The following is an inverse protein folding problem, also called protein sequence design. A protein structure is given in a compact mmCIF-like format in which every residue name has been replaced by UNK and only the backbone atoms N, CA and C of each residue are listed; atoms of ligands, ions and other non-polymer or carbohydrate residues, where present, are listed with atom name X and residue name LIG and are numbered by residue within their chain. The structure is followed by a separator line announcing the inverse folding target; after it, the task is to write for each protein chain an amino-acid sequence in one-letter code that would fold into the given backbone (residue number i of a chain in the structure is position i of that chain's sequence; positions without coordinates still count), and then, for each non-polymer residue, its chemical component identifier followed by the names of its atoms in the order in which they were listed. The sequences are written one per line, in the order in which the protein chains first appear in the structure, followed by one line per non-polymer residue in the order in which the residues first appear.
data_IF_714454305922
#
_entry.id   IF_714454305922
#
_cell.length_a   1.000
_cell.length_b   1.000
_cell.length_c   1.000
_cell.angle_alpha   90.00
_cell.angle_beta   90.00
_cell.angle_gamma   90.00
#
_symmetry.space_group_name_H-M   'P 1'
#
loop_
_entity.id
_entity.type
_entity.pdbx_description
1 polymer ?
#
# COMPACT_ATOMS: atom_id res chain seq x y z
N UNK A 1 -18.40 14.28 1.82
CA UNK A 1 -18.05 14.36 2.88
C UNK A 1 -18.74 13.93 3.93
N UNK A 2 -18.11 12.03 3.50
CA UNK A 2 -19.21 11.07 3.76
C UNK A 2 -19.65 9.98 4.89
N UNK A 3 -18.59 10.81 5.64
CA UNK A 3 -18.22 10.27 7.28
C UNK A 3 -18.81 10.78 8.15
N UNK A 4 -20.14 10.26 8.66
CA UNK A 4 -20.79 10.95 10.15
C UNK A 4 -19.40 10.46 11.36
N UNK A 5 -18.73 12.09 12.13
CA UNK A 5 -18.11 11.59 13.52
C UNK A 5 -16.58 10.69 12.62
N UNK A 6 -15.77 11.84 11.61
CA UNK A 6 -15.00 10.85 11.81
C UNK A 6 -13.76 11.08 12.39
N UNK A 7 -13.82 11.14 13.96
CA UNK A 7 -12.77 11.18 14.77
C UNK A 7 -12.96 10.08 15.24
N UNK A 8 -14.04 9.87 15.37
CA UNK A 8 -14.49 8.30 16.61
C UNK A 8 -14.47 6.97 15.48
N UNK A 9 -15.19 7.25 14.25
CA UNK A 9 -15.86 6.03 13.79
C UNK A 9 -14.57 5.65 12.63
N UNK A 10 -13.66 6.76 12.34
CA UNK A 10 -12.79 6.20 11.38
C UNK A 10 -11.60 5.17 11.97
N UNK A 11 -11.57 5.79 13.20
CA UNK A 11 -10.14 4.68 14.18
C UNK A 11 -11.27 3.56 14.65
N UNK A 12 -13.05 3.52 15.03
CA UNK A 12 -12.85 2.21 15.11
C UNK A 12 -13.59 1.68 13.85
N UNK A 13 -13.37 1.67 12.77
CA UNK A 13 -13.92 0.77 11.50
C UNK A 13 -12.57 0.19 11.23
N UNK A 14 -11.04 0.96 11.39
CA UNK A 14 -9.78 0.50 11.52
C UNK A 14 -9.91 -0.44 12.39
N UNK A 15 -10.22 -0.35 13.52
CA UNK A 15 -9.53 -1.15 14.49
C UNK A 15 -10.76 -2.39 14.12
N UNK A 16 -12.10 -3.05 13.98
CA UNK A 16 -12.94 -3.89 13.46
C UNK A 16 -12.35 -4.50 12.54
N UNK A 17 -12.61 -3.80 11.15
CA UNK A 17 -11.59 -4.00 10.18
C UNK A 17 -9.76 -4.90 10.13
N UNK A 18 -9.58 -4.73 11.28
CA UNK A 18 -8.27 -5.63 10.94
C UNK A 18 -8.17 -6.56 12.14
N UNK A 19 -8.94 -6.84 13.38
CA UNK A 19 -9.44 -7.60 13.87
C UNK A 19 -10.36 -8.86 13.27
N UNK A 20 -11.30 -8.28 12.46
CA UNK A 20 -11.84 -9.20 11.83
C UNK A 20 -11.08 -9.69 10.52
N UNK A 21 -10.85 -9.13 9.89
CA UNK A 21 -9.44 -9.51 9.14
C UNK A 21 -7.99 -10.46 9.40
N UNK A 22 -7.98 -10.26 10.78
CA UNK A 22 -6.94 -11.11 11.18
C UNK A 22 -7.47 -12.04 11.65
N UNK A 23 -8.83 -12.41 11.87
CA UNK A 23 -9.36 -13.87 12.75
C UNK A 23 -10.08 -14.47 11.43
N UNK A 24 -10.33 -13.98 10.04
CA UNK A 24 -10.54 -14.37 9.21
C UNK A 24 -9.28 -15.15 8.35
N UNK A 25 -8.07 -14.73 8.59
CA UNK A 25 -6.89 -14.80 8.21
C UNK A 25 -6.27 -16.27 8.71
N UNK A 26 -6.86 -15.91 10.22
CA UNK A 26 -5.79 -17.37 10.71
C UNK A 26 -6.80 -18.57 10.47
N UNK A 27 -8.25 -18.19 10.56
CA UNK A 27 -9.08 -19.47 10.37
C UNK A 27 -8.69 -19.85 8.92
N UNK A 28 -8.71 -19.22 7.89
CA UNK A 28 -8.48 -19.61 6.48
C UNK A 28 -6.95 -20.55 6.55
N UNK A 29 -5.95 -19.87 7.55
CA UNK A 29 -4.88 -20.56 7.67
C UNK A 29 -4.58 -22.26 8.43
N UNK A 30 -5.64 -21.98 9.03
CA UNK A 30 -5.98 -23.61 9.79
C UNK A 30 -6.39 -24.18 8.49
N UNK A 31 -7.30 -23.77 8.03
CA UNK A 31 -8.41 -24.57 7.01
C UNK A 31 -7.33 -25.10 5.85
N UNK A 32 -7.21 -24.77 5.40
CA UNK A 32 -5.63 -25.01 4.52
C UNK A 32 -5.08 -25.43 5.02
N UNK A 33 -4.17 -25.45 5.94
CA UNK A 33 -3.34 -26.46 6.45
C UNK A 33 -4.34 -27.36 7.13
N UNK A 34 -5.30 -27.77 7.36
CA UNK A 34 -5.87 -28.85 7.91
C UNK A 34 -6.28 -29.79 6.33
N UNK A 35 -6.32 -29.01 5.73
CA UNK A 35 -7.32 -29.35 4.13
C UNK A 35 -6.28 -30.09 3.31
N UNK A 36 -4.77 -29.67 3.06
CA UNK A 36 -3.64 -29.94 2.06
C UNK A 36 -2.61 -30.06 2.67
N UNK A 37 -1.98 -31.27 2.19
CA UNK A 37 0.00 -31.59 2.42
C UNK A 37 0.46 -30.27 1.96
N UNK A 38 1.70 -30.55 2.87
CA UNK A 38 2.87 -29.40 2.65
C UNK A 38 3.11 -29.37 0.83
N UNK A 39 3.61 -30.08 0.19
CA UNK A 39 3.51 -30.26 -1.72
C UNK A 39 2.22 -29.97 -2.01
N UNK A 40 0.81 -30.35 -1.77
CA UNK A 40 -0.22 -30.08 -2.67
C UNK A 40 -0.47 -28.51 -2.40
N UNK A 41 0.46 -27.83 -0.94
CA UNK A 41 -0.11 -26.13 -0.49
C UNK A 41 1.43 -25.52 -1.26
N UNK A 42 2.45 -26.30 -1.59
CA UNK A 42 3.32 -25.36 -2.71
C UNK A 42 3.04 -24.98 -3.99
N UNK A 43 2.06 -26.66 -4.65
CA UNK A 43 1.80 -26.90 -5.90
C UNK A 43 1.03 -25.79 -6.25
N UNK A 44 -0.26 -25.39 -5.30
CA UNK A 44 -1.43 -24.72 -5.73
C UNK A 44 -1.09 -23.48 -4.89
N UNK A 45 -0.22 -23.11 -4.60
CA UNK A 45 0.88 -21.85 -3.96
C UNK A 45 -0.61 -20.40 -3.90
N UNK A 46 -0.43 -20.34 -5.73
CA UNK A 46 -1.24 -19.06 -6.19
C UNK A 46 -2.76 -19.07 -5.88
N UNK A 47 -3.29 -20.07 -5.54
CA UNK A 47 -4.58 -20.95 -5.73
C UNK A 47 -4.82 -21.55 -4.78
N UNK A 48 -4.59 -21.39 -3.32
CA UNK A 48 -4.08 -22.46 -1.95
C UNK A 48 -5.48 -23.04 -1.59
N UNK A 49 -6.14 -21.53 -1.60
CA UNK A 49 -7.66 -21.54 -1.10
C UNK A 49 -8.58 -22.19 -1.59
N UNK A 50 -9.00 -22.43 -2.65
CA UNK A 50 -9.75 -22.99 -4.10
C UNK A 50 -8.98 -24.30 -4.04
N UNK A 51 -7.91 -24.96 -4.15
CA UNK A 51 -7.59 -26.25 -3.61
C UNK A 51 -7.87 -26.58 -2.81
N UNK A 52 -7.75 -26.31 -1.37
CA UNK A 52 -8.69 -26.31 -0.16
C UNK A 52 -9.53 -26.45 0.19
N UNK A 53 -10.97 -25.66 -0.59
CA UNK A 53 -11.88 -25.50 -0.73
C UNK A 53 -12.18 -27.16 -1.56
N UNK A 54 -11.78 -27.62 -2.25
CA UNK A 54 -12.02 -29.32 -2.61
C UNK A 54 -12.08 -30.69 -1.90
N UNK A 55 -10.90 -30.81 -1.35
CA UNK A 55 -11.53 -31.78 -0.51
C UNK A 55 -12.80 -31.65 0.50
N UNK A 56 -13.32 -30.35 0.87
CA UNK A 56 -14.33 -30.16 1.49
C UNK A 56 -15.76 -30.02 1.00
N UNK A 57 -15.67 -29.44 0.27
CA UNK A 57 -17.03 -29.18 -0.85
C UNK A 57 -16.84 -29.62 -1.82
N UNK A 58 -15.86 -30.58 -2.48
CA UNK A 58 -15.62 -31.26 -3.64
C UNK A 58 -15.38 -30.14 -4.78
N UNK A 59 -15.50 -30.51 -6.01
CA UNK A 59 -15.06 -29.81 -7.52
C UNK A 59 -15.84 -28.47 -7.48
N UNK A 60 -17.29 -28.45 -7.09
CA UNK A 60 -18.52 -27.11 -6.88
C UNK A 60 -17.75 -26.19 -6.13
N UNK A 61 -17.34 -26.51 -4.73
CA UNK A 61 -17.33 -25.53 -3.64
C UNK A 61 -15.83 -24.99 -4.59
N UNK A 62 -14.73 -25.43 -4.89
CA UNK A 62 -13.82 -25.27 -5.66
C UNK A 62 -14.08 -24.01 -6.85
N UNK A 63 -14.71 -24.20 -8.04
CA UNK A 63 -14.94 -23.16 -8.79
C UNK A 63 -15.94 -22.06 -8.33
N UNK A 64 -16.95 -22.19 -7.23
CA UNK A 64 -17.91 -21.00 -6.44
C UNK A 64 -16.71 -20.23 -5.90
N UNK A 65 -15.59 -20.93 -5.46
CA UNK A 65 -14.36 -19.99 -4.73
C UNK A 65 -13.75 -19.07 -5.49
N UNK A 66 -13.52 -19.86 -6.42
CA UNK A 66 -12.42 -19.02 -7.84
C UNK A 66 -13.65 -17.92 -8.38
N UNK A 67 -14.75 -17.96 -8.51
CA UNK A 67 -15.78 -16.92 -9.27
C UNK A 67 -16.00 -16.01 -8.43
N UNK A 68 -15.92 -16.01 -6.92
CA UNK A 68 -15.90 -15.20 -5.80
C UNK A 68 -14.65 -14.52 -5.62
N UNK A 69 -13.32 -15.15 -5.66
CA UNK A 69 -12.10 -14.81 -5.66
C UNK A 69 -11.93 -13.43 -7.11
N UNK A 70 -12.38 -14.04 -7.81
CA UNK A 70 -12.32 -13.06 -8.92
C UNK A 70 -12.82 -11.71 -8.95
N UNK A 71 -14.33 -12.11 -9.08
CA UNK A 71 -15.58 -10.82 -8.77
C UNK A 71 -14.74 -10.02 -6.83
N UNK A 72 -14.15 -10.60 -5.86
CA UNK A 72 -13.67 -9.44 -5.02
C UNK A 72 -12.51 -8.82 -5.67
N UNK A 73 -11.56 -10.14 -6.35
CA UNK A 73 -10.24 -9.20 -6.53
C UNK A 73 -9.87 -7.72 -7.67
N UNK A 74 -10.90 -8.13 -8.71
CA UNK A 74 -11.27 -7.03 -9.48
C UNK A 74 -11.85 -5.97 -8.79
N UNK A 75 -12.95 -6.33 -8.23
CA UNK A 75 -13.34 -4.83 -7.20
C UNK A 75 -12.11 -3.99 -6.83
N UNK A 76 -11.09 -5.29 -5.74
CA UNK A 76 -9.93 -4.65 -4.80
C UNK A 76 -9.43 -3.73 -5.54
N UNK A 77 -8.91 -4.57 -7.15
CA UNK A 77 -7.76 -3.85 -8.23
C UNK A 77 -8.45 -2.56 -8.48
N UNK A 78 -9.66 -2.54 -8.99
CA UNK A 78 -10.41 -0.93 -9.28
C UNK A 78 -10.41 0.29 -8.08
N UNK A 79 -10.88 -0.60 -6.82
CA UNK A 79 -10.87 0.62 -6.05
C UNK A 79 -9.47 1.00 -5.61
N UNK A 80 -8.46 0.17 -5.44
CA UNK A 80 -7.52 0.48 -5.36
C UNK A 80 -6.59 1.84 -6.36
N UNK A 81 -6.28 1.30 -7.17
CA UNK A 81 -6.40 2.52 -8.78
C UNK A 81 -6.85 3.44 -8.52
N UNK A 82 -8.18 3.83 -8.39
CA UNK A 82 -8.96 4.78 -7.62
C UNK A 82 -8.58 5.63 -6.59
N UNK A 83 -8.16 4.96 -5.58
CA UNK A 83 -7.76 5.40 -4.38
C UNK A 83 -5.81 6.47 -4.29
N UNK A 84 -5.03 5.28 -5.41
CA UNK A 84 -4.00 5.91 -5.50
C UNK A 84 -4.17 7.01 -6.64
N UNK A 85 -4.66 6.73 -7.63
CA UNK A 85 -4.56 8.00 -8.62
C UNK A 85 -5.41 9.47 -7.93
N UNK A 86 -6.01 9.33 -7.06
CA UNK A 86 -6.69 10.29 -6.33
C UNK A 86 -5.62 10.83 -5.42
N UNK A 87 -4.71 9.88 -4.69
CA UNK A 87 -3.85 10.42 -4.08
C UNK A 87 -2.81 11.31 -4.57
N UNK A 88 -2.23 10.93 -6.04
CA UNK A 88 -1.45 11.18 -6.59
C UNK A 88 -1.61 12.35 -7.62
N UNK A 89 -3.08 12.57 -7.76
CA UNK A 89 -3.88 13.97 -8.31
C UNK A 89 -3.69 14.74 -6.98
N UNK A 90 -3.52 14.34 -5.79
CA UNK A 90 -3.69 15.64 -4.54
C UNK A 90 -2.78 16.52 -4.30
N UNK A 91 -1.68 15.36 -4.47
CA UNK A 91 -0.12 15.44 -4.06
C UNK A 91 0.46 16.73 -5.03
N UNK A 92 0.10 16.44 -6.44
CA UNK A 92 0.27 17.01 -8.03
C UNK A 92 -0.01 18.33 -7.62
N UNK A 93 -1.50 18.30 -7.11
CA UNK A 93 -2.09 20.24 -6.94
C UNK A 93 -1.43 20.62 -5.89
N UNK A 94 -0.98 19.98 -4.88
CA UNK A 94 -0.29 20.97 -3.34
C UNK A 94 1.06 21.37 -3.91
N UNK A 95 1.58 20.21 -5.62
CA UNK A 95 3.11 20.85 -5.92
C UNK A 95 4.29 20.32 -5.04
N UNK A 96 3.59 18.76 -4.56
CA UNK A 96 4.32 17.93 -3.89
C UNK A 96 4.80 16.47 -4.73
N UNK A 97 4.68 16.56 -6.08
CA UNK A 97 5.02 15.91 -6.92
C UNK A 97 4.85 16.65 -8.07
N UNK A 98 5.52 16.20 -9.28
CA UNK A 98 5.18 16.60 -10.73
C UNK A 98 3.90 17.13 -11.41
N UNK A 99 3.78 17.79 -11.66
CA UNK A 99 2.08 18.45 -12.39
C UNK A 99 1.89 17.17 -12.86
N UNK A 100 1.38 16.25 -12.93
CA UNK A 100 0.51 15.82 -14.15
C UNK A 100 -0.85 15.91 -14.58
N UNK A 101 -1.12 16.95 -13.99
CA UNK A 101 -2.67 17.67 -14.64
C UNK A 101 -2.08 19.06 -15.67
N UNK A 102 -0.69 18.96 -16.07
CA UNK A 102 -0.67 19.93 -17.36
C UNK A 102 -0.70 18.81 -18.41
N UNK A 103 -0.45 17.58 -18.34
CA UNK A 103 -0.17 16.39 -19.27
C UNK A 103 -1.43 16.11 -20.02
N UNK A 104 -2.20 17.28 -21.23
CA UNK A 104 -2.70 17.11 -22.19
C UNK A 104 -4.73 16.32 -21.61
N UNK A 105 -5.34 16.82 -22.89
CA UNK A 105 -6.70 16.38 -23.01
C UNK A 105 -7.74 15.09 -22.29
N UNK A 106 -6.53 14.32 -21.21
CA UNK A 106 -7.01 13.54 -20.29
C UNK A 106 -7.57 13.75 -19.25
N UNK A 107 -9.18 13.10 -19.10
CA UNK A 107 -10.10 13.69 -17.96
C UNK A 107 -9.23 12.99 -16.58
N UNK A 108 -8.62 12.21 -16.62
CA UNK A 108 -7.77 12.00 -15.16
C UNK A 108 -6.57 11.13 -15.79
N UNK A 109 -5.20 11.80 -15.95
CA UNK A 109 -3.79 11.53 -16.18
C UNK A 109 -3.08 10.41 -15.74
N UNK A 110 -3.15 11.01 -14.01
CA UNK A 110 -3.05 10.20 -12.85
C UNK A 110 -3.54 8.85 -12.99
N UNK A 111 -4.64 8.65 -13.65
CA UNK A 111 -5.20 7.53 -13.00
C UNK A 111 -4.82 6.45 -14.89
N UNK A 112 -4.35 7.18 -15.96
CA UNK A 112 -3.58 6.58 -16.81
C UNK A 112 -2.50 5.96 -16.51
N UNK A 113 -1.37 6.90 -15.68
CA UNK A 113 -0.45 6.79 -15.42
C UNK A 113 -0.19 5.61 -14.55
N UNK A 114 -1.08 5.60 -13.15
CA UNK A 114 -1.03 4.40 -12.46
C UNK A 114 -1.32 3.04 -12.95
N UNK A 115 -2.38 3.12 -14.00
CA UNK A 115 -2.51 1.89 -14.46
C UNK A 115 -1.60 1.51 -15.43
N UNK A 116 -1.11 2.22 -16.25
CA UNK A 116 -0.05 2.11 -16.77
C UNK A 116 1.14 1.47 -16.50
N UNK A 117 1.28 1.82 -15.01
CA UNK A 117 2.98 0.90 -14.42
C UNK A 117 2.45 -0.04 -13.83
N UNK A 118 1.18 0.06 -13.15
CA UNK A 118 0.63 -1.84 -12.65
C UNK A 118 0.77 -2.45 -13.42
N UNK A 119 0.39 -2.11 -15.01
CA UNK A 119 0.60 -3.17 -16.27
C UNK A 119 1.84 -3.60 -16.78
N UNK A 120 2.78 -2.22 -16.93
CA UNK A 120 3.85 -2.71 -17.04
C UNK A 120 4.99 -3.93 -15.93
N UNK A 121 4.58 -3.41 -14.30
CA UNK A 121 5.20 -4.35 -13.57
C UNK A 121 4.14 -5.76 -13.44
N UNK A 122 3.14 -5.67 -14.09
CA UNK A 122 2.22 -7.39 -14.14
C UNK A 122 3.01 -7.87 -15.46
N UNK A 123 3.35 -7.90 -16.77
CA UNK A 123 4.24 -8.04 -17.56
C UNK A 123 5.81 -8.42 -17.02
N UNK A 124 6.07 -7.34 -16.40
CA UNK A 124 7.61 -7.84 -15.97
C UNK A 124 7.71 -8.88 -15.45
N UNK A 125 7.19 -9.01 -14.29
CA UNK A 125 7.26 -10.00 -12.90
C UNK A 125 6.23 -10.92 -12.53
N UNK A 126 6.32 -11.59 -12.23
CA UNK A 126 5.46 -12.75 -11.38
C UNK A 126 4.64 -12.22 -10.23
N UNK A 127 3.85 -12.77 -9.56
CA UNK A 127 3.16 -12.47 -8.59
C UNK A 127 3.81 -12.42 -7.49
N UNK A 128 4.59 -13.68 -7.25
CA UNK A 128 5.59 -13.94 -5.89
C UNK A 128 6.45 -12.56 -5.61
N UNK A 129 7.22 -12.04 -6.82
CA UNK A 129 7.77 -11.09 -7.12
C UNK A 129 7.38 -9.27 -6.40
N UNK A 130 5.89 -9.37 -7.03
CA UNK A 130 5.38 -8.55 -7.29
C UNK A 130 5.21 -8.12 -5.72
N UNK A 131 4.47 -9.07 -5.13
CA UNK A 131 4.11 -9.24 -3.62
C UNK A 131 5.54 -8.91 -2.79
N UNK A 132 6.26 -9.71 -3.32
CA UNK A 132 7.48 -9.09 -2.30
C UNK A 132 8.10 -7.34 -2.20
N UNK A 133 8.23 -7.50 -3.34
CA UNK A 133 8.77 -5.86 -3.63
C UNK A 133 7.33 -5.42 -2.83
N UNK A 134 6.12 -4.91 -3.02
CA UNK A 134 5.17 -4.63 -2.28
C UNK A 134 5.24 -4.79 -1.00
N UNK A 135 5.22 -5.57 -0.33
CA UNK A 135 6.00 -6.05 1.54
C UNK A 135 6.97 -5.41 1.72
N UNK A 136 8.12 -5.37 1.30
CA UNK A 136 9.03 -4.57 1.13
C UNK A 136 9.07 -2.72 1.31
N UNK A 137 8.19 -2.52 0.52
CA UNK A 137 7.69 -0.91 0.40
C UNK A 137 6.54 -0.73 1.11
N UNK A 138 5.79 -1.55 1.75
CA UNK A 138 4.93 -1.56 3.18
C UNK A 138 5.23 -1.09 3.88
N UNK A 139 6.04 -2.22 4.41
CA UNK A 139 7.25 -2.11 6.08
C UNK A 139 8.33 -0.62 5.69
N UNK A 140 8.66 -0.80 5.16
CA UNK A 140 9.45 1.05 5.12
C UNK A 140 8.44 1.87 5.06
N UNK A 141 7.43 2.21 4.27
CA UNK A 141 6.66 3.24 4.83
C UNK A 141 5.91 3.12 5.94
N UNK A 142 5.74 2.06 6.51
CA UNK A 142 5.21 2.21 8.08
C UNK A 142 6.48 2.50 8.75
N UNK A 143 7.37 2.38 8.59
CA UNK A 143 8.57 2.85 10.00
C UNK A 143 8.47 4.27 9.15
N UNK A 144 8.85 4.31 8.29
CA UNK A 144 9.15 5.89 8.37
C UNK A 144 7.52 6.90 8.54
N UNK A 145 6.69 6.40 8.43
CA UNK A 145 5.54 7.23 8.89
C UNK A 145 5.57 7.15 10.42
N UNK A 146 5.70 6.08 11.40
CA UNK A 146 5.90 6.51 13.03
C UNK A 146 7.16 7.17 13.23
N UNK A 147 8.26 6.72 12.70
CA UNK A 147 9.32 7.68 12.63
C UNK A 147 8.87 8.92 12.42
N UNK A 148 8.33 9.17 11.57
CA UNK A 148 7.81 10.88 11.00
C UNK A 148 6.99 11.51 12.19
N UNK A 149 6.33 10.20 12.84
CA UNK A 149 5.22 11.24 13.99
C UNK A 149 5.87 11.12 15.04
N UNK A 150 7.06 10.20 15.34
CA UNK A 150 7.68 10.54 16.87
C UNK A 150 9.14 11.51 16.86
N UNK A 151 9.19 11.97 15.31
CA UNK A 151 9.98 13.35 15.00
C UNK A 151 9.52 14.27 14.89
N UNK A 152 9.15 14.46 14.20
CA UNK A 152 7.95 15.55 13.56
C UNK A 152 6.82 16.02 14.40
N UNK A 153 6.04 15.27 14.74
CA UNK A 153 4.53 14.99 15.25
C UNK A 153 4.13 15.23 16.52
N UNK A 154 5.59 15.11 17.09
CA UNK A 154 5.58 14.49 18.64
C UNK A 154 5.06 15.96 19.50
N UNK A 155 4.60 17.41 18.87
CA UNK A 155 4.00 18.32 19.63
C UNK A 155 2.86 18.84 18.99
N UNK A 156 2.37 18.09 18.03
CA UNK A 156 1.36 18.27 17.01
C UNK A 156 0.33 17.43 17.71
N UNK A 157 0.30 16.32 17.67
CA UNK A 157 -0.61 15.23 18.39
C UNK A 157 -0.19 14.48 19.26
N UNK A 158 -1.06 14.38 20.04
CA UNK A 158 -1.08 13.52 20.90
C UNK A 158 -1.54 12.04 21.20
N UNK A 159 -0.13 11.23 21.45
CA UNK A 159 -0.31 9.83 21.24
C UNK A 159 0.55 9.40 22.31
N UNK A 160 0.20 8.23 22.52
CA UNK A 160 1.07 6.94 23.11
C UNK A 160 2.48 6.91 22.69
N UNK A 161 3.43 7.03 23.15
CA UNK A 161 5.26 6.80 22.19
C UNK A 161 5.46 5.58 22.32
N UNK A 162 4.58 4.10 23.03
CA UNK A 162 5.05 3.12 23.13
C UNK A 162 4.69 1.89 21.97
N UNK A 163 3.36 2.68 21.82
CA UNK A 163 2.48 1.98 20.50
C UNK A 163 3.50 2.01 19.16
N UNK A 164 3.66 3.66 18.64
CA UNK A 164 4.44 3.56 17.76
C UNK A 164 5.89 2.52 17.33
N UNK A 165 6.24 3.00 19.17
CA UNK A 165 7.96 1.96 18.99
C UNK A 165 8.13 0.60 18.69
N UNK A 166 6.79 0.22 19.54
CA UNK A 166 6.41 -1.45 19.21
C UNK A 166 6.18 -1.66 18.17
N UNK A 167 5.39 -0.51 16.77
CA UNK A 167 5.19 -1.03 15.58
C UNK A 167 6.67 -0.99 14.74
N UNK A 168 7.69 0.08 15.01
CA UNK A 168 8.60 -0.12 14.20
C UNK A 168 9.85 -0.91 14.63
N UNK A 169 9.58 -1.30 15.95
CA UNK A 169 10.31 -2.61 16.30
C UNK A 169 9.99 -4.00 15.70
N UNK A 170 8.37 -4.19 15.28
CA UNK A 170 7.95 -4.79 14.51
C UNK A 170 7.92 -5.61 13.49
N UNK A 171 7.97 -4.45 12.82
CA UNK A 171 8.13 -3.91 10.91
C UNK A 171 9.46 -4.26 10.63
N UNK A 172 10.93 -3.65 11.72
CA UNK A 172 11.80 -4.10 11.61
C UNK A 172 12.25 -5.43 11.48
N UNK A 173 11.72 -6.15 12.79
CA UNK A 173 12.00 -7.67 13.07
C UNK A 173 10.98 -8.76 11.40
N UNK A 174 9.86 -8.08 11.31
CA UNK A 174 9.76 -8.91 10.32
C UNK A 174 10.05 -8.47 8.49
N UNK A 175 10.36 -7.05 8.64
CA UNK A 175 11.25 -6.74 7.31
C UNK A 175 12.73 -7.78 7.29
N UNK A 176 13.89 -7.33 8.70
CA UNK A 176 14.79 -8.33 8.36
C UNK A 176 14.70 -9.55 8.60
N UNK A 177 13.71 -10.73 8.85
CA UNK A 177 13.26 -12.03 8.55
C UNK A 177 13.16 -12.27 6.85
N UNK A 178 11.86 -11.34 6.56
CA UNK A 178 11.63 -11.44 5.23
C UNK A 178 12.69 -11.04 3.81
N UNK A 179 13.40 -9.85 4.52
CA UNK A 179 14.29 -10.13 3.11
C UNK A 179 16.02 -11.33 3.65
N UNK A 180 15.97 -11.90 4.89
CA UNK A 180 16.61 -13.06 5.09
C UNK A 180 16.31 -14.12 4.06
N UNK A 181 14.83 -14.16 4.19
CA UNK A 181 14.14 -15.16 3.52
C UNK A 181 14.49 -15.16 2.11
N UNK A 182 14.29 -14.07 1.45
CA UNK A 182 14.27 -13.59 -0.04
C UNK A 182 15.73 -13.28 -0.88
N UNK A 183 16.95 -12.89 0.59
CA UNK A 183 18.18 -13.37 -0.07
C UNK A 183 18.50 -14.46 -0.50
N UNK A 184 17.88 -15.55 0.58
CA UNK A 184 18.59 -16.51 -0.08
C UNK A 184 17.55 -17.65 -1.05
N UNK A 185 16.38 -16.99 -1.47
CA UNK A 185 15.39 -17.66 -2.40
C UNK A 185 15.55 -16.74 -3.26
N UNK A 186 15.60 -15.73 -4.14
CA UNK A 186 15.05 -14.40 -5.07
C UNK A 186 15.79 -13.53 -4.84
N UNK A 187 17.11 -13.22 -4.97
CA UNK A 187 18.32 -12.23 -4.95
C UNK A 187 17.31 -10.50 -5.72
N UNK A 188 17.24 -11.17 -6.35
CA UNK A 188 16.69 -10.02 -7.68
C UNK A 188 15.95 -9.35 -6.88
N UNK A 189 14.39 -10.06 -6.42
CA UNK A 189 13.35 -8.65 -5.57
C UNK A 189 14.38 -7.81 -4.35
N UNK A 190 15.36 -8.16 -4.24
CA UNK A 190 16.26 -7.22 -3.28
C UNK A 190 16.72 -6.06 -3.99
N UNK A 191 17.01 -6.60 -5.20
CA UNK A 191 18.02 -5.46 -6.26
C UNK A 191 17.05 -4.50 -6.60
N UNK A 192 15.91 -4.90 -7.12
CA UNK A 192 15.06 -4.53 -7.40
C UNK A 192 14.08 -3.31 -7.40
N UNK A 193 13.83 -4.10 -5.34
CA UNK A 193 13.53 -3.05 -4.60
C UNK A 193 14.35 -1.96 -3.85
N UNK A 194 15.47 -2.05 -3.60
CA UNK A 194 16.64 -1.21 -3.60
C UNK A 194 17.05 -0.38 -5.02
N UNK A 195 17.11 -0.84 -5.92
CA UNK A 195 16.42 0.38 -7.00
C UNK A 195 15.85 1.34 -7.04
N UNK A 196 14.14 0.58 -6.60
CA UNK A 196 13.41 1.73 -6.36
C UNK A 196 13.14 2.43 -4.95
N UNK A 197 13.59 1.97 -4.01
CA UNK A 197 14.22 2.90 -3.16
C UNK A 197 14.98 3.80 -3.56
N UNK A 198 16.09 3.64 -3.84
CA UNK A 198 16.49 4.78 -4.90
C UNK A 198 16.13 5.58 -5.83
N UNK A 199 15.30 5.04 -6.31
CA UNK A 199 14.97 5.84 -7.45
C UNK A 199 13.90 7.12 -6.84
N UNK A 200 13.03 6.63 -5.84
CA UNK A 200 12.30 7.22 -5.21
C UNK A 200 12.91 8.43 -4.85
N UNK A 201 14.13 8.17 -4.01
CA UNK A 201 14.55 9.13 -3.37
C UNK A 201 15.44 10.23 -3.94
N UNK A 202 16.33 9.93 -5.31
CA UNK A 202 16.34 10.55 -5.92
C UNK A 202 15.45 11.34 -6.76
N UNK A 203 14.26 11.01 -6.84
CA UNK A 203 13.30 11.92 -7.47
C UNK A 203 13.07 12.48 -6.52
N UNK A 204 12.50 12.43 -5.47
CA UNK A 204 12.09 13.41 -4.26
C UNK A 204 13.11 14.48 -4.21
N UNK A 205 14.33 13.55 -3.76
CA UNK A 205 15.39 14.91 -3.33
C UNK A 205 16.11 15.85 -4.66
N UNK A 206 15.81 15.42 -5.72
CA UNK A 206 16.04 16.13 -7.27
C UNK A 206 14.80 17.11 -7.50
N UNK A 207 13.72 16.98 -7.16
CA UNK A 207 11.76 17.46 -6.84
C UNK A 207 12.01 18.78 -5.91
N UNK A 208 12.56 17.90 -4.83
CA UNK A 208 12.80 19.06 -3.33
C UNK A 208 13.95 20.60 -3.98
N UNK A 209 14.80 19.60 -4.69
CA UNK A 209 15.88 21.06 -5.00
C UNK A 209 15.42 21.77 -5.97
N UNK A 210 14.24 21.05 -6.90
CA UNK A 210 14.21 22.33 -8.26
C UNK A 210 12.85 23.13 -7.56
N UNK A 211 12.29 22.92 -6.81
CA UNK A 211 11.05 23.52 -6.15
C UNK A 211 10.94 23.69 -4.48
N UNK A 212 11.76 23.84 -4.30
CA UNK A 212 11.80 24.51 -2.74
C UNK A 212 12.79 26.19 -2.66
N UNK A 213 12.40 27.10 -2.32
CA UNK A 213 12.86 28.24 -2.01
C UNK A 213 14.69 28.23 -0.85
N UNK A 214 14.98 29.08 -1.36
CA UNK A 214 16.68 29.21 -0.83
C UNK A 214 16.47 29.23 0.75
N UNK A 215 15.06 28.87 1.63
CA UNK A 215 14.91 28.89 2.71
C UNK A 215 14.47 27.32 3.48
N UNK A 216 14.03 26.42 2.11
CA UNK A 216 14.01 25.31 2.23
C UNK A 216 12.14 24.84 2.82
N UNK A 217 11.55 25.81 1.84
CA UNK A 217 9.64 25.76 1.71
C UNK A 217 9.55 25.52 0.67
N UNK A 218 8.45 24.69 0.33
CA UNK A 218 7.77 24.11 -0.90
C UNK A 218 6.32 25.32 -1.30
N UNK A 219 6.10 26.27 -2.02
CA UNK A 219 4.99 26.55 -2.41
C UNK A 219 3.78 26.02 -2.43
N UNK A 220 3.37 25.84 -1.43
CA UNK A 220 1.82 25.16 -1.59
C UNK A 220 0.40 25.67 -2.60
N UNK A 221 0.51 24.93 -3.33
CA UNK A 221 -0.53 25.36 -4.16
C UNK A 221 -2.28 25.60 -3.88
N UNK A 222 -2.22 25.58 -2.70
CA UNK A 222 -3.57 25.77 -1.93
C UNK A 222 -3.52 27.47 -1.44
N UNK A 223 -5.07 27.77 -1.82
CA UNK A 223 -5.20 29.71 -1.68
C UNK A 223 -5.52 29.31 -0.52
N UNK A 224 -4.99 29.99 0.66
CA UNK A 224 -5.17 29.76 1.69
C UNK A 224 -6.61 30.54 2.02
N UNK A 225 -7.39 30.01 2.35
CA UNK A 225 -8.58 30.60 2.64
C UNK A 225 -8.86 31.63 3.67
N UNK A 226 -7.72 32.36 3.89
CA UNK A 226 -7.76 33.92 4.36
C UNK A 226 -7.60 34.95 3.54
N UNK A 227 -7.79 34.66 2.39
CA UNK A 227 -8.05 35.27 0.80
C UNK A 227 -9.29 36.21 0.44
N UNK A 228 -10.51 35.52 1.16
CA UNK A 228 -11.64 35.52 1.12
C UNK A 228 -11.94 36.34 1.70
N UNK A 229 -11.60 37.29 2.99
CA UNK A 229 -12.18 38.37 3.48
C UNK A 229 -11.65 39.34 3.42
N UNK A 230 -10.30 39.79 2.29
CA UNK A 230 -10.15 41.30 1.91
C UNK A 230 -10.84 41.09 0.58
N UNK A 231 -11.51 41.03 0.05
CA UNK A 231 -12.30 41.65 -1.12
C UNK A 231 -13.86 41.54 -0.48
N UNK A 232 -14.23 41.82 0.48
CA UNK A 232 -15.62 42.46 0.43
C UNK A 232 -15.59 43.96 1.38
#
# INVERSE_FOLDING_TARGET
ADIKNPHKNLGRSIVFSILICTLIYVALALAVAGGLSIPEIIEAKDYALAAAAKPVFGEWGSWITIGIAIIATVSGVIASIFSSSRLLAMLSNMKQVPSLTKLGSLKNPALVFTSSLAILLTVLFDLTRIASIGAIFYLIMDIAIHWGLFRHLKNKVVFQPIIPLIAIVLDIAVLAAFLYIKYLNDPLVLIVAAIGIVLILVAERLFMISHTDDEGNMPMGMKNTSDKNKKT
#
